data_IF_320873554332
#
_entry.id   IF_320873554332
#
_cell.length_a   1.000
_cell.length_b   1.000
_cell.length_c   1.000
_cell.angle_alpha   90.00
_cell.angle_beta   90.00
_cell.angle_gamma   90.00
#
_symmetry.space_group_name_H-M   'P 1'
#
loop_
_entity.id
_entity.type
_entity.pdbx_description
1 polymer ?
#
# COMPACT_ATOMS: atom_id res chain seq x y z
N UNK A 1 -13.10 23.47 8.86
CA UNK A 1 -13.38 22.81 10.66
C UNK A 1 -14.23 21.59 10.24
N UNK A 2 -14.10 20.49 10.21
CA UNK A 2 -14.99 19.02 10.14
C UNK A 2 -14.58 18.49 11.45
N UNK A 3 -15.43 18.76 12.34
CA UNK A 3 -15.94 18.23 14.11
C UNK A 3 -15.50 16.53 13.52
N UNK A 4 -14.38 16.08 14.96
CA UNK A 4 -14.22 14.80 14.83
C UNK A 4 -14.74 13.84 14.45
N UNK A 5 -15.31 12.98 13.73
CA UNK A 5 -16.15 12.07 13.32
C UNK A 5 -15.85 10.93 14.04
N UNK A 6 -17.13 10.81 14.86
CA UNK A 6 -16.61 9.49 16.18
C UNK A 6 -16.22 8.00 15.26
N UNK A 7 -14.87 7.76 16.18
CA UNK A 7 -14.28 6.47 15.84
C UNK A 7 -15.74 5.11 15.27
N UNK A 8 -15.53 4.90 14.07
CA UNK A 8 -16.25 3.81 13.87
C UNK A 8 -16.10 2.64 13.13
N UNK A 9 -16.60 1.44 13.11
CA UNK A 9 -16.74 0.44 12.41
C UNK A 9 -17.25 0.56 11.39
N UNK A 10 -16.79 0.08 10.24
CA UNK A 10 -17.77 0.04 9.54
C UNK A 10 -17.71 -1.61 8.96
N UNK A 11 -19.21 -2.34 9.31
CA UNK A 11 -19.03 -3.85 8.62
C UNK A 11 -19.11 -3.89 7.12
N UNK A 12 -18.42 -5.00 6.43
CA UNK A 12 -18.28 -5.09 5.32
C UNK A 12 -19.23 -6.27 4.88
N UNK A 13 -20.33 -5.45 4.14
CA UNK A 13 -21.79 -6.36 4.30
C UNK A 13 -21.85 -7.26 3.67
N UNK A 14 -20.77 -7.79 2.43
CA UNK A 14 -20.59 -9.10 1.80
C UNK A 14 -20.24 -10.46 2.78
N UNK A 15 -19.51 -9.62 4.15
CA UNK A 15 -18.62 -10.78 4.68
C UNK A 15 -19.32 -10.22 6.44
N UNK A 16 -20.04 -11.38 6.65
CA UNK A 16 -20.86 -10.99 8.21
C UNK A 16 -19.38 -11.20 9.32
N UNK A 17 -19.52 -9.93 10.35
CA UNK A 17 -18.26 -10.31 11.05
C UNK A 17 -16.81 -9.60 10.63
N UNK A 18 -16.98 -9.24 9.22
CA UNK A 18 -15.61 -8.60 8.82
C UNK A 18 -16.12 -6.95 9.00
N UNK A 19 -14.66 -6.25 9.69
CA UNK A 19 -15.00 -5.11 9.67
C UNK A 19 -14.03 -3.88 8.86
N UNK A 20 -13.90 -3.29 8.44
CA UNK A 20 -12.59 -2.32 8.08
C UNK A 20 -13.08 -0.77 8.93
N UNK A 21 -11.83 -0.20 9.09
CA UNK A 21 -11.88 1.27 9.73
C UNK A 21 -10.43 1.43 9.57
N UNK A 22 -10.07 2.94 10.16
CA UNK A 22 -8.89 3.64 10.19
C UNK A 22 -8.58 3.26 11.56
N UNK A 23 -6.98 4.38 11.99
CA UNK A 23 -6.53 3.81 13.14
C UNK A 23 -7.24 4.42 14.49
N UNK A 24 -8.52 5.31 14.20
CA UNK A 24 -9.07 5.91 15.66
C UNK A 24 -10.04 4.65 15.73
N UNK A 25 -11.02 4.46 14.62
CA UNK A 25 -11.91 3.37 15.19
C UNK A 25 -11.20 2.02 15.63
N UNK A 26 -10.24 1.77 15.85
CA UNK A 26 -9.21 0.43 15.72
C UNK A 26 -9.25 0.64 17.63
N UNK A 27 -8.71 2.22 17.61
CA UNK A 27 -8.27 2.58 19.21
C UNK A 27 -9.44 2.61 19.88
N UNK A 28 -10.81 2.61 19.81
CA UNK A 28 -11.88 2.18 20.57
C UNK A 28 -12.15 1.14 21.22
N UNK A 29 -11.79 0.60 22.20
CA UNK A 29 -12.35 -0.62 23.50
C UNK A 29 -13.36 -0.21 23.75
N UNK A 30 -14.37 0.80 23.54
CA UNK A 30 -16.28 0.14 23.54
C UNK A 30 -16.62 -0.18 22.19
N UNK A 31 -16.00 0.37 20.70
CA UNK A 31 -16.57 -0.40 19.70
C UNK A 31 -15.93 -1.90 19.46
N UNK A 32 -14.72 -1.61 19.45
CA UNK A 32 -14.05 -3.16 19.73
C UNK A 32 -14.98 -4.56 20.52
N UNK A 33 -15.38 -3.96 21.72
CA UNK A 33 -15.95 -5.12 22.84
C UNK A 33 -17.69 -4.98 21.89
N UNK A 34 -18.04 -3.92 21.58
CA UNK A 34 -19.57 -3.38 21.09
C UNK A 34 -19.86 -4.46 19.81
N UNK A 35 -18.85 -4.68 18.49
CA UNK A 35 -18.84 -5.30 17.63
C UNK A 35 -18.71 -6.76 17.99
N UNK A 36 -17.57 -7.30 19.17
CA UNK A 36 -17.66 -8.66 19.14
C UNK A 36 -16.25 -9.09 18.89
N UNK A 37 -15.33 -7.94 18.61
CA UNK A 37 -13.59 -8.25 17.37
C UNK A 37 -13.16 -8.72 18.83
N UNK A 38 -13.01 -9.82 18.10
CA UNK A 38 -11.91 -11.02 18.44
C UNK A 38 -10.48 -11.04 17.29
N UNK A 39 -10.57 -10.63 16.65
CA UNK A 39 -9.10 -10.38 15.95
C UNK A 39 -8.76 -9.29 15.20
N UNK A 40 -7.50 -8.51 15.12
CA UNK A 40 -7.70 -7.82 14.48
C UNK A 40 -6.06 -7.61 13.41
N UNK A 41 -6.34 -7.04 12.42
CA UNK A 41 -5.10 -7.14 11.41
C UNK A 41 -4.81 -5.68 11.39
N UNK A 42 -3.58 -5.06 11.64
CA UNK A 42 -3.27 -4.12 11.63
C UNK A 42 -2.09 -3.40 10.27
N UNK A 43 -2.47 -3.10 9.63
CA UNK A 43 -1.74 -2.98 8.24
C UNK A 43 -0.97 -1.42 8.58
N UNK A 44 -0.24 -1.13 8.85
CA UNK A 44 0.55 -0.11 9.37
C UNK A 44 2.08 0.08 9.10
N UNK A 45 2.98 1.71 9.38
CA UNK A 45 3.87 1.50 8.68
C UNK A 45 4.89 1.07 10.42
N UNK A 46 6.21 0.99 9.90
CA UNK A 46 6.96 0.45 11.27
C UNK A 46 6.97 1.48 12.34
N UNK A 47 6.83 3.13 12.02
CA UNK A 47 6.48 4.31 12.79
C UNK A 47 5.37 4.50 13.71
N UNK A 48 4.27 3.86 13.24
CA UNK A 48 2.60 4.36 13.31
C UNK A 48 2.89 3.44 14.62
N UNK A 49 3.05 3.49 15.78
CA UNK A 49 2.98 2.47 17.16
C UNK A 49 1.62 2.56 16.94
N UNK A 50 0.79 1.60 17.00
CA UNK A 50 -1.01 1.33 17.60
C UNK A 50 -0.71 0.25 18.68
N UNK A 51 -1.82 0.50 19.69
CA UNK A 51 -2.28 -0.58 20.79
C UNK A 51 -3.89 -0.53 20.94
N UNK A 52 -4.37 -1.37 21.13
CA UNK A 52 -5.92 -0.98 21.13
C UNK A 52 -6.21 -0.26 23.19
N UNK A 53 -6.45 0.76 23.22
CA UNK A 53 -6.86 1.61 24.47
C UNK A 53 -7.27 0.54 25.23
N UNK A 54 -6.96 -0.30 26.18
CA UNK A 54 -7.20 -0.39 28.01
C UNK A 54 -7.94 0.50 28.16
N UNK A 55 -9.26 -0.08 29.12
CA UNK A 55 -9.66 1.38 29.86
C UNK A 55 -8.95 1.56 31.28
N UNK A 56 -7.64 0.60 30.87
CA UNK A 56 -6.75 1.30 32.49
C UNK A 56 -5.59 0.98 31.46
N UNK A 57 -4.40 2.09 31.29
CA UNK A 57 -3.16 2.30 31.66
C UNK A 57 -2.44 3.23 31.38
N UNK A 58 -2.10 3.82 32.18
CA UNK A 58 -0.86 4.80 31.99
C UNK A 58 0.17 4.12 32.68
N UNK A 59 1.18 3.76 31.06
CA UNK A 59 2.55 3.44 31.40
C UNK A 59 3.07 2.18 31.45
N UNK A 60 3.64 1.50 31.27
CA UNK A 60 4.72 0.66 30.82
C UNK A 60 4.63 -0.88 30.64
N UNK A 61 5.62 -1.43 29.96
CA UNK A 61 6.18 -2.43 29.17
C UNK A 61 5.68 -3.72 28.84
N UNK A 62 5.61 -4.61 28.27
CA UNK A 62 5.47 -5.58 27.63
C UNK A 62 5.18 -7.03 28.75
N UNK A 63 3.62 -7.15 28.24
CA UNK A 63 3.41 -8.81 28.35
C UNK A 63 2.29 -8.76 27.82
N UNK A 64 2.32 -10.51 28.13
CA UNK A 64 0.79 -10.82 27.11
C UNK A 64 -0.31 -10.57 28.20
N UNK A 65 -1.33 -9.14 28.23
CA UNK A 65 -2.17 -9.06 29.14
C UNK A 65 -3.42 -9.97 28.65
N UNK A 66 -3.46 -10.81 29.97
CA UNK A 66 -4.97 -11.77 29.64
C UNK A 66 -5.82 -10.80 30.68
N UNK A 67 -6.47 -9.93 29.80
CA UNK A 67 -7.72 -9.16 30.93
C UNK A 67 -8.72 -10.10 31.60
N UNK A 68 -9.03 -9.98 32.71
CA UNK A 68 -10.18 -10.95 33.49
C UNK A 68 -11.79 -10.48 33.12
N UNK A 69 -12.10 -12.00 31.96
CA UNK A 69 -12.98 -11.82 31.53
C UNK A 69 -13.10 -11.42 29.75
N UNK A 70 -12.35 -10.76 29.51
CA UNK A 70 -12.58 -10.03 27.98
C UNK A 70 -12.13 -11.60 27.33
N UNK A 71 -13.04 -11.65 26.20
CA UNK A 71 -12.81 -12.18 24.93
C UNK A 71 -11.24 -12.08 24.28
N UNK A 72 -9.84 -13.33 24.19
CA UNK A 72 -9.00 -13.29 23.86
C UNK A 72 -8.67 -12.26 22.48
N UNK A 73 -8.70 -11.01 22.40
CA UNK A 73 -7.94 -10.39 21.38
C UNK A 73 -7.05 -10.36 20.69
N UNK A 74 -6.90 -11.11 19.66
CA UNK A 74 -5.90 -11.57 18.71
C UNK A 74 -5.48 -10.46 18.30
N UNK A 75 -4.13 -10.00 17.76
CA UNK A 75 -3.34 -8.75 17.14
C UNK A 75 -2.33 -9.54 16.14
N UNK A 76 -2.60 -9.20 14.59
CA UNK A 76 -1.61 -9.41 13.86
C UNK A 76 -1.15 -7.84 13.11
N UNK A 77 -0.21 -7.54 13.07
CA UNK A 77 0.97 -6.74 12.43
C UNK A 77 1.74 -6.71 10.97
N UNK A 78 1.29 -5.97 10.32
CA UNK A 78 1.83 -6.13 9.04
C UNK A 78 2.16 -4.63 8.63
N UNK A 79 3.50 -4.75 8.83
CA UNK A 79 4.42 -3.63 8.97
C UNK A 79 4.96 -3.32 7.27
N UNK A 80 3.80 -2.36 6.33
CA UNK A 80 4.11 -1.68 5.30
C UNK A 80 4.14 -0.52 5.19
N UNK A 81 4.42 0.55 4.27
CA UNK A 81 4.20 2.05 3.34
C UNK A 81 2.99 1.64 3.03
N UNK A 82 2.29 2.43 2.50
CA UNK A 82 1.53 2.91 1.50
C UNK A 82 2.07 3.67 0.40
N UNK A 83 2.66 2.28 -0.26
CA UNK A 83 3.91 3.17 -1.43
C UNK A 83 3.82 2.22 -2.65
N UNK A 84 3.22 2.04 -3.30
CA UNK A 84 2.93 1.18 -5.10
C UNK A 84 3.84 0.26 -4.99
N UNK A 85 5.17 0.43 -4.56
CA UNK A 85 6.08 -0.62 -5.08
C UNK A 85 6.12 -1.56 -3.77
N UNK A 86 5.71 -1.31 -2.23
CA UNK A 86 5.68 -2.51 -1.26
C UNK A 86 5.07 -3.40 -1.75
N UNK A 87 5.29 -4.73 -1.70
CA UNK A 87 5.35 -6.08 -1.88
C UNK A 87 3.66 -6.42 -0.61
N UNK A 88 3.36 -6.35 -1.48
CA UNK A 88 2.16 -7.25 -0.72
C UNK A 88 1.70 -8.08 -0.92
N UNK A 89 1.62 -8.92 -1.82
CA UNK A 89 1.68 -10.39 -2.09
C UNK A 89 2.31 -11.01 -1.81
N UNK A 90 3.54 -11.23 -0.93
CA UNK A 90 4.11 -11.96 -0.01
C UNK A 90 3.26 -12.17 1.26
N UNK A 91 2.33 -11.32 1.73
CA UNK A 91 1.43 -11.12 3.25
C UNK A 91 0.20 -11.52 2.43
N UNK A 92 -0.60 -11.91 1.72
CA UNK A 92 -2.23 -11.64 1.53
C UNK A 92 -2.35 -13.22 1.47
N UNK A 93 -1.85 -14.34 1.16
CA UNK A 93 -2.13 -16.02 1.73
C UNK A 93 -2.01 -15.94 3.61
N UNK A 94 -1.14 -15.55 4.18
CA UNK A 94 -1.07 -15.66 5.63
C UNK A 94 -2.32 -14.40 5.92
N UNK A 95 -2.55 -13.32 5.30
CA UNK A 95 -3.61 -12.31 5.72
C UNK A 95 -5.01 -13.04 5.73
N UNK A 96 -5.17 -13.26 4.80
CA UNK A 96 -6.19 -14.01 4.47
C UNK A 96 -6.54 -15.29 4.91
N UNK A 97 -6.05 -15.95 5.22
CA UNK A 97 -6.03 -17.44 6.24
C UNK A 97 -6.25 -16.47 8.08
N UNK A 98 -5.69 -15.34 8.58
CA UNK A 98 -5.74 -14.46 9.43
C UNK A 98 -7.28 -14.28 9.76
N UNK A 99 -7.54 -13.76 8.90
CA UNK A 99 -9.57 -13.51 8.79
C UNK A 99 -9.89 -14.37 8.64
N UNK A 100 -9.52 -15.35 7.90
CA UNK A 100 -11.28 -16.49 7.77
C UNK A 100 -11.20 -17.13 8.98
N UNK A 101 -9.74 -17.34 9.70
CA UNK A 101 -9.63 -18.05 11.00
C UNK A 101 -10.47 -17.30 12.32
N UNK A 102 -10.57 -16.15 11.57
CA UNK A 102 -10.68 -14.95 12.91
C UNK A 102 -12.69 -15.22 12.88
N UNK A 103 -13.14 -14.95 11.69
CA UNK A 103 -14.42 -15.00 11.75
C UNK A 103 -15.22 -16.47 12.34
N UNK A 104 -14.40 -17.46 12.58
CA UNK A 104 -15.21 -19.08 12.60
C UNK A 104 -15.56 -19.74 11.47
N UNK A 105 -15.18 -20.80 11.56
CA UNK A 105 -15.77 -21.66 10.35
C UNK A 105 -16.84 -21.01 9.74
N UNK A 106 -17.93 -20.67 8.98
CA UNK A 106 -19.14 -20.67 8.79
C UNK A 106 -19.26 -22.33 7.91
N UNK A 107 -19.72 -22.87 9.10
CA UNK A 107 -20.08 -24.12 9.34
C UNK A 107 -20.43 -24.80 7.60
N UNK A 108 -19.52 -25.09 6.97
CA UNK A 108 -20.08 -25.97 5.51
C UNK A 108 -20.80 -27.04 5.74
N UNK A 109 -21.19 -27.25 7.07
CA UNK A 109 -22.56 -28.29 7.16
C UNK A 109 -23.36 -27.33 7.87
N UNK A 110 -24.83 -27.36 7.39
CA UNK A 110 -26.17 -27.09 8.04
C UNK A 110 -26.52 -28.30 9.50
N UNK A 111 -25.30 -28.00 10.29
CA UNK A 111 -25.68 -28.17 11.77
C UNK A 111 -26.04 -27.01 12.32
N UNK A 112 -27.02 -27.30 13.14
CA UNK A 112 -27.58 -26.40 14.32
C UNK A 112 -26.85 -25.91 15.00
N UNK A 113 -26.05 -24.68 14.77
CA UNK A 113 -24.87 -23.86 16.04
C UNK A 113 -26.24 -24.05 17.30
N UNK A 114 -25.86 -25.10 18.01
CA UNK A 114 -26.52 -25.40 19.42
C UNK A 114 -25.66 -23.46 20.43
N UNK A 115 -26.50 -22.82 20.59
CA UNK A 115 -25.84 -21.68 21.27
C UNK A 115 -25.98 -20.56 20.74
N UNK A 116 -26.73 -19.18 21.40
CA UNK A 116 -26.91 -18.27 21.12
C UNK A 116 -25.59 -17.17 21.73
N UNK A 117 -24.27 -17.93 21.06
CA UNK A 117 -23.13 -17.11 20.86
C UNK A 117 -23.33 -15.92 19.80
N UNK A 118 -22.81 -14.53 19.80
CA UNK A 118 -22.65 -13.58 18.97
C UNK A 118 -21.40 -13.82 17.85
N UNK A 119 -21.51 -13.97 16.50
CA UNK A 119 -20.45 -13.91 15.81
C UNK A 119 -19.00 -13.51 16.12
N UNK A 120 -18.28 -13.99 15.90
CA UNK A 120 -16.99 -12.98 16.73
C UNK A 120 -16.75 -12.36 14.91
N UNK A 121 -15.75 -11.22 15.59
CA UNK A 121 -15.87 -9.73 14.63
C UNK A 121 -14.31 -9.98 14.37
N UNK A 122 -13.91 -9.53 13.43
CA UNK A 122 -12.62 -9.67 12.81
C UNK A 122 -12.41 -8.15 12.37
N UNK A 123 -11.33 -7.22 12.34
CA UNK A 123 -11.36 -5.47 12.12
C UNK A 123 -9.73 -5.85 11.55
N UNK A 124 -10.11 -5.23 10.08
CA UNK A 124 -8.69 -5.03 9.64
C UNK A 124 -8.55 -3.13 9.08
N UNK A 125 -7.63 -2.92 9.83
CA UNK A 125 -7.81 -1.79 9.93
C UNK A 125 -6.30 -1.22 9.31
N UNK A 126 -6.11 0.25 8.64
CA UNK A 126 -4.53 0.77 8.63
C UNK A 126 -4.64 2.53 8.97
N UNK A 127 -4.24 3.37 8.40
CA UNK A 127 -4.13 4.36 8.82
C UNK A 127 -5.64 5.60 8.54
N UNK A 128 -5.99 5.56 7.36
CA UNK A 128 -7.22 6.32 7.36
C UNK A 128 -7.69 5.15 6.56
N UNK A 129 -7.85 3.77 6.58
CA UNK A 129 -8.42 3.01 6.68
C UNK A 129 -9.32 2.67 4.85
N UNK A 130 -8.46 3.45 3.60
CA UNK A 130 -9.03 3.45 2.65
C UNK A 130 -8.00 2.63 1.48
N UNK A 131 -6.50 2.38 1.75
CA UNK A 131 -5.71 1.88 0.63
C UNK A 131 -5.15 0.93 1.31
N UNK A 132 -4.48 0.96 2.01
CA UNK A 132 -3.45 -0.66 2.65
C UNK A 132 -4.57 -1.17 3.27
N UNK A 133 -5.28 -1.49 4.11
CA UNK A 133 -6.60 -2.08 4.96
C UNK A 133 -7.87 -2.35 3.75
N UNK A 134 -7.54 -1.22 2.78
CA UNK A 134 -8.66 -1.29 1.78
C UNK A 134 -8.18 -2.79 0.65
N UNK A 135 -6.70 -2.74 0.51
CA UNK A 135 -6.39 -3.61 -0.32
C UNK A 135 -6.21 -5.24 0.52
N UNK A 136 -6.20 -5.58 1.50
CA UNK A 136 -5.74 -6.61 2.06
C UNK A 136 -7.48 -6.95 2.31
N UNK A 137 -8.70 -6.01 2.48
CA UNK A 137 -10.02 -6.82 2.25
C UNK A 137 -10.47 -7.16 0.99
N UNK A 138 -9.87 -6.34 0.14
CA UNK A 138 -10.11 -6.49 -1.12
C UNK A 138 -9.57 -8.00 -1.70
N UNK A 139 -8.56 -8.31 -1.28
CA UNK A 139 -8.19 -9.63 -1.63
C UNK A 139 -8.74 -10.78 -0.59
N UNK A 140 -9.15 -10.48 0.15
CA UNK A 140 -9.95 -11.76 1.12
C UNK A 140 -11.14 -11.66 0.49
N UNK A 141 -11.91 -10.81 -0.14
CA UNK A 141 -13.13 -10.78 -0.59
C UNK A 141 -13.02 -11.53 -1.82
N UNK A 142 -11.89 -11.58 -2.57
CA UNK A 142 -11.56 -11.74 -3.91
C UNK A 142 -11.13 -13.48 -3.80
N UNK A 143 -10.49 -13.83 -3.11
CA UNK A 143 -10.35 -15.30 -2.19
C UNK A 143 -11.41 -15.94 -2.28
N UNK A 144 -11.99 -15.49 -1.23
CA UNK A 144 -13.55 -15.75 -0.26
C UNK A 144 -14.55 -16.48 -1.64
N UNK A 145 -14.72 -15.32 -2.43
CA UNK A 145 -16.03 -15.23 -3.41
C UNK A 145 -15.27 -15.51 -4.62
N UNK A 146 -13.99 -15.82 -5.28
CA UNK A 146 -13.38 -16.51 -6.21
C UNK A 146 -14.26 -15.33 -7.19
N UNK A 147 -14.05 -13.86 -7.24
CA UNK A 147 -14.11 -13.16 -7.90
C UNK A 147 -13.56 -12.03 -8.64
N UNK A 148 -13.91 -11.46 -9.62
CA UNK A 148 -12.02 -10.30 -10.18
C UNK A 148 -11.76 -9.21 -9.24
N UNK A 149 -10.91 -8.33 -9.44
CA UNK A 149 -10.66 -7.35 -8.57
C UNK A 149 -11.61 -6.04 -8.65
N UNK A 150 -12.19 -6.23 -9.52
CA UNK A 150 -13.28 -4.96 -9.53
C UNK A 150 -14.54 -5.53 -9.53
N UNK A 151 -14.78 -6.66 -9.21
CA UNK A 151 -15.88 -7.31 -8.40
C UNK A 151 -16.04 -7.16 -7.39
N UNK A 152 -14.89 -7.62 -6.55
CA UNK A 152 -14.55 -7.79 -4.96
C UNK A 152 -14.44 -6.26 -4.26
N UNK A 153 -13.90 -5.24 -5.21
CA UNK A 153 -13.77 -3.43 -4.90
C UNK A 153 -15.36 -3.32 -5.17
N UNK A 154 -15.82 -3.54 -5.81
CA UNK A 154 -17.58 -3.05 -5.59
C UNK A 154 -18.00 -3.27 -4.58
N UNK A 155 -17.95 -5.32 -4.12
CA UNK A 155 -18.74 -4.84 -3.17
C UNK A 155 -18.20 -4.63 -1.59
N UNK A 156 -16.97 -4.36 -1.74
CA UNK A 156 -16.12 -3.78 -0.57
C UNK A 156 -16.47 -1.72 -0.39
N UNK A 157 -16.73 -1.42 -1.68
CA UNK A 157 -17.28 0.40 -1.81
C UNK A 157 -18.64 -0.01 -1.45
N UNK A 158 -19.73 -1.17 -1.62
CA UNK A 158 -21.19 -0.95 -0.62
C UNK A 158 -20.89 -0.72 0.42
N UNK A 159 -20.37 -1.06 1.21
CA UNK A 159 -19.60 -0.82 2.68
C UNK A 159 -18.79 0.42 2.84
N UNK A 160 -17.84 0.83 2.39
CA UNK A 160 -16.95 1.92 2.28
C UNK A 160 -16.65 2.12 0.94
N UNK A 161 -17.36 3.47 0.58
CA UNK A 161 -16.72 4.06 -1.08
C UNK A 161 -15.54 4.99 -0.73
N UNK A 162 -15.01 5.10 0.03
CA UNK A 162 -13.39 5.75 0.40
C UNK A 162 -12.31 4.28 0.11
N UNK A 163 -13.13 3.42 0.07
CA UNK A 163 -11.81 1.74 -0.16
C UNK A 163 -11.23 1.87 -1.44
N UNK A 164 -9.80 2.56 -1.85
CA UNK A 164 -9.53 2.78 -2.79
C UNK A 164 -7.81 2.11 -2.46
N UNK A 165 -7.32 0.97 -2.67
CA UNK A 165 -6.01 0.34 -3.43
C UNK A 165 -5.23 1.52 -3.99
N UNK A 166 -3.74 2.05 -3.09
CA UNK A 166 -3.02 2.64 -4.49
C UNK A 166 -2.68 1.98 -6.07
N UNK A 167 -2.20 2.17 -7.10
CA UNK A 167 -2.79 2.10 -7.77
C UNK A 167 -1.58 0.55 -8.61
N UNK A 168 -0.37 0.52 -7.24
CA UNK A 168 0.48 -0.38 -7.22
C UNK A 168 -0.17 -2.16 -6.38
N UNK A 169 -0.83 -1.68 -5.85
CA UNK A 169 -1.63 -2.47 -4.89
C UNK A 169 -3.20 -2.95 -5.76
N UNK A 170 -3.19 -2.35 -6.35
CA UNK A 170 -4.24 -2.89 -7.48
C UNK A 170 -3.60 -3.33 -8.72
N UNK A 171 -3.08 -3.41 -9.11
CA UNK A 171 -1.48 -4.46 -9.74
C UNK A 171 -1.60 -5.49 -9.12
N UNK A 172 -1.06 -5.42 -8.30
CA UNK A 172 -0.61 -6.49 -7.16
C UNK A 172 -1.72 -7.58 -7.10
N UNK A 173 -3.22 -7.03 -6.78
CA UNK A 173 -4.16 -7.74 -6.74
C UNK A 173 -4.63 -8.02 -7.88
N UNK A 174 -3.91 -7.89 -8.97
CA UNK A 174 -4.75 -8.53 -10.40
C UNK A 174 -3.96 -9.76 -10.38
N UNK A 175 -2.29 -9.80 -10.15
CA UNK A 175 -1.37 -10.84 -9.97
C UNK A 175 -2.43 -11.64 -9.12
N UNK A 176 -2.49 -11.28 -7.78
CA UNK A 176 -2.94 -12.44 -6.65
C UNK A 176 -4.48 -13.24 -7.27
N UNK A 177 -4.94 -12.99 -8.37
CA UNK A 177 -5.81 -13.19 -9.40
C UNK A 177 -5.36 -14.57 -10.00
N UNK A 178 -4.88 -14.12 -11.04
CA UNK A 178 -4.12 -14.81 -11.42
C UNK A 178 -3.15 -16.13 -11.19
N UNK A 179 -2.55 -15.60 -9.95
CA UNK A 179 -1.91 -16.49 -9.15
C UNK A 179 -3.04 -17.97 -8.14
N UNK A 180 -4.19 -17.27 -8.75
CA UNK A 180 -4.77 -18.53 -8.01
C UNK A 180 -5.03 -18.08 -6.15
N UNK A 181 -5.03 -17.06 -5.88
CA UNK A 181 -4.70 -16.75 -4.52
C UNK A 181 -4.11 -17.60 -3.79
N UNK A 182 -2.81 -17.73 -4.33
CA UNK A 182 -1.28 -18.12 -3.77
C UNK A 182 -0.27 -18.22 -4.34
N UNK A 183 0.61 -16.98 -4.11
CA UNK A 183 1.72 -16.87 -4.93
C UNK A 183 2.93 -17.96 -4.99
N UNK A 184 2.95 -18.54 -3.75
CA UNK A 184 3.90 -19.77 -3.77
C UNK A 184 3.43 -20.85 -5.02
N UNK A 185 4.42 -22.43 -5.02
CA UNK A 185 3.53 -23.08 -5.33
C UNK A 185 3.47 -24.07 -4.47
N UNK A 186 2.24 -24.96 -4.75
CA UNK A 186 2.18 -25.90 -3.81
C UNK A 186 2.86 -27.04 -3.14
N UNK A 187 4.28 -27.56 -3.80
CA UNK A 187 4.93 -28.39 -3.84
C UNK A 187 5.95 -27.76 -2.55
N UNK A 188 5.75 -26.60 -2.09
CA UNK A 188 6.46 -25.92 -0.93
C UNK A 188 5.80 -26.56 0.29
N UNK A 189 4.99 -26.98 0.42
CA UNK A 189 3.71 -27.64 1.83
C UNK A 189 5.00 -28.56 3.03
N UNK A 190 5.60 -28.94 2.52
CA UNK A 190 6.50 -29.83 3.32
C UNK A 190 7.45 -29.25 4.76
N UNK A 191 6.89 -29.33 5.74
CA UNK A 191 7.85 -29.68 6.82
C UNK A 191 9.33 -28.77 7.38
N UNK A 192 9.88 -28.52 6.35
CA UNK A 192 11.04 -28.32 6.90
C UNK A 192 11.53 -26.64 7.19
N UNK A 193 11.01 -25.73 8.85
CA UNK A 193 11.22 -24.42 8.79
C UNK A 193 11.64 -23.41 7.69
N UNK A 194 13.46 -24.36 6.86
CA UNK A 194 14.39 -23.34 6.39
C UNK A 194 14.25 -23.89 4.82
N UNK A 195 13.05 -24.43 4.12
CA UNK A 195 13.06 -24.13 2.87
C UNK A 195 12.34 -23.02 2.30
N UNK A 196 12.95 -22.44 1.62
CA UNK A 196 12.34 -21.09 0.97
C UNK A 196 11.29 -21.50 -0.24
N UNK A 197 10.35 -20.93 0.16
CA UNK A 197 8.79 -21.30 -1.00
C UNK A 197 9.13 -20.58 -2.59
N UNK A 198 9.29 -21.72 -3.60
CA UNK A 198 9.52 -21.39 -5.05
C UNK A 198 8.38 -20.15 -5.25
N UNK A 199 8.02 -19.23 -5.37
CA UNK A 199 7.19 -18.31 -6.13
C UNK A 199 6.98 -18.46 -7.71
N UNK A 200 5.65 -18.30 -7.66
CA UNK A 200 5.02 -18.93 -9.56
C UNK A 200 5.39 -17.61 -10.39
N UNK A 201 5.34 -17.98 -11.67
CA UNK A 201 6.22 -17.27 -12.46
C UNK A 201 5.42 -15.68 -12.54
N UNK A 202 4.08 -15.57 -12.45
CA UNK A 202 3.57 -14.18 -12.32
C UNK A 202 3.96 -13.27 -11.32
N UNK A 203 4.25 -13.50 -10.21
CA UNK A 203 4.73 -13.16 -9.37
C UNK A 203 6.28 -12.78 -9.18
N UNK A 204 7.23 -13.49 -9.73
CA UNK A 204 8.59 -13.55 -10.23
C UNK A 204 8.59 -12.66 -11.48
N UNK A 205 7.63 -12.32 -12.61
CA UNK A 205 7.88 -11.66 -13.42
C UNK A 205 7.15 -9.78 -12.67
N UNK A 206 6.40 -9.77 -11.82
CA UNK A 206 5.94 -8.43 -11.00
C UNK A 206 7.35 -8.19 -10.17
N UNK A 207 7.73 -9.23 -9.25
CA UNK A 207 9.43 -8.45 -9.13
C UNK A 207 10.31 -7.86 -9.75
N UNK A 208 10.32 -8.64 -10.68
CA UNK A 208 11.51 -8.34 -12.19
C UNK A 208 11.31 -6.73 -12.55
N UNK A 209 9.73 -6.63 -12.73
CA UNK A 209 9.15 -5.16 -13.47
C UNK A 209 9.23 -4.07 -12.07
N UNK A 210 8.81 -4.39 -10.96
CA UNK A 210 9.36 -3.67 -9.42
C UNK A 210 10.64 -3.36 -9.12
N UNK A 211 11.93 -4.26 -9.48
CA UNK A 211 13.00 -4.20 -9.17
C UNK A 211 13.78 -3.02 -10.36
N UNK A 212 13.54 -3.33 -11.71
CA UNK A 212 13.43 -2.49 -12.64
C UNK A 212 12.92 -1.40 -12.56
N UNK A 213 11.93 -0.55 -11.70
CA UNK A 213 11.20 0.56 -11.75
C UNK A 213 11.84 0.83 -10.72
N UNK A 214 12.27 0.52 -9.48
CA UNK A 214 13.41 0.95 -8.44
C UNK A 214 14.61 1.85 -9.32
N UNK A 215 15.44 0.74 -9.39
CA UNK A 215 16.78 0.78 -10.20
C UNK A 215 16.74 2.18 -11.47
N UNK A 216 15.74 2.56 -12.27
CA UNK A 216 15.68 3.33 -13.01
C UNK A 216 15.24 4.81 -12.21
N UNK A 217 14.16 4.43 -11.17
CA UNK A 217 14.14 5.89 -10.62
C UNK A 217 15.38 5.91 -9.61
N UNK A 218 16.57 5.49 -9.10
CA UNK A 218 17.58 5.83 -8.36
C UNK A 218 18.19 6.14 -10.09
N UNK A 219 18.62 5.69 -11.17
CA UNK A 219 19.27 6.26 -12.06
C UNK A 219 19.23 7.45 -12.48
N UNK A 220 17.99 8.11 -12.37
CA UNK A 220 16.72 9.29 -12.68
C UNK A 220 17.78 10.56 -11.42
N UNK A 221 17.09 9.90 -10.29
CA UNK A 221 17.65 10.86 -9.50
C UNK A 221 19.03 11.22 -9.03
N UNK A 222 20.10 10.09 -9.71
CA UNK A 222 21.47 9.93 -9.54
C UNK A 222 22.07 11.02 -10.05
N UNK A 223 21.34 10.84 -11.67
CA UNK A 223 21.51 11.79 -12.88
C UNK A 223 21.10 13.30 -12.59
N UNK A 224 19.97 13.21 -11.72
CA UNK A 224 20.03 15.07 -11.22
C UNK A 224 20.59 15.30 -10.50
N UNK A 225 21.48 14.66 -9.38
CA UNK A 225 22.33 15.06 -8.18
C UNK A 225 23.14 15.47 -9.02
N UNK A 226 23.98 14.41 -9.70
CA UNK A 226 25.55 14.78 -10.93
C UNK A 226 24.99 15.94 -11.51
N UNK A 227 23.78 16.22 -12.32
CA UNK A 227 23.94 17.62 -13.09
C UNK A 227 24.04 18.46 -12.29
N UNK A 228 23.21 18.53 -11.11
CA UNK A 228 23.11 19.69 -10.08
C UNK A 228 24.86 19.87 -9.33
N UNK A 229 25.18 18.89 -9.03
CA UNK A 229 26.66 19.09 -8.75
C UNK A 229 27.95 19.21 -10.03
N UNK A 230 27.41 19.62 -11.30
CA UNK A 230 28.39 19.42 -12.11
C UNK A 230 27.95 21.17 -12.60
N UNK A 231 26.63 21.62 -11.92
CA UNK A 231 26.35 22.95 -12.41
C UNK A 231 27.15 23.96 -11.25
N UNK A 232 26.37 23.26 -10.01
CA UNK A 232 27.51 24.30 -9.23
C UNK A 232 29.66 24.40 -9.55
N UNK A 233 29.90 23.23 -9.78
CA UNK A 233 31.55 22.99 -9.98
C UNK A 233 31.29 24.17 -11.07
N UNK A 234 30.75 24.23 -12.26
CA UNK A 234 30.87 25.13 -13.65
C UNK A 234 30.48 27.12 -13.12
N UNK A 235 29.61 27.04 -12.00
CA UNK A 235 30.01 27.97 -11.02
C UNK A 235 31.04 28.68 -10.48
N UNK A 236 31.67 27.93 -9.78
CA UNK A 236 32.65 27.90 -8.98
C UNK A 236 33.81 27.99 -9.47
N UNK A 237 33.85 27.36 -10.79
CA UNK A 237 34.80 27.35 -11.91
C UNK A 237 34.79 28.91 -12.49
N UNK A 238 33.85 29.27 -12.65
CA UNK A 238 33.99 30.86 -13.31
C UNK A 238 34.23 31.77 -12.44
N UNK A 239 33.76 32.07 -10.96
CA UNK A 239 34.27 32.72 -9.66
C UNK A 239 36.04 32.69 -9.82
N UNK A 240 36.07 31.71 -10.03
CA UNK A 240 38.49 31.84 -9.85
C UNK A 240 38.45 31.90 -11.15
N UNK A 241 37.78 32.32 -12.25
CA UNK A 241 38.87 33.01 -13.82
C UNK A 241 37.97 34.32 -13.42
N UNK A 242 37.03 34.61 -13.04
CA UNK A 242 36.46 35.91 -12.42
C UNK A 242 37.35 36.94 -11.82
N UNK A 243 37.82 35.81 -10.76
CA UNK A 243 38.89 36.84 -9.43
C UNK A 243 40.42 36.70 -10.14
N UNK A 244 40.60 36.82 -11.45
CA UNK A 244 42.24 37.21 -11.92
C UNK A 244 41.47 38.49 -12.50
N UNK A 245 42.97 39.52 -12.30
CA UNK A 245 42.60 40.68 -12.47
C UNK A 245 42.33 41.69 -14.11
N UNK A 246 41.08 41.94 -13.85
CA UNK A 246 40.82 42.88 -15.37
C UNK A 246 39.07 42.81 -15.56
N UNK A 247 39.03 44.22 -15.15
CA UNK A 247 37.26 44.52 -15.56
C UNK A 247 36.13 44.66 -15.26
N UNK A 248 35.69 45.53 -14.89
CA UNK A 248 34.58 46.02 -14.04
C UNK A 248 33.22 45.44 -14.82
N UNK A 249 32.30 45.04 -14.78
CA UNK A 249 30.58 45.21 -15.55
C UNK A 249 29.77 44.75 -14.33
N UNK A 250 28.56 45.52 -14.63
CA UNK A 250 27.52 45.98 -13.95
C UNK A 250 26.56 44.93 -13.53
N UNK A 251 25.92 44.88 -12.74
CA UNK A 251 25.09 43.99 -11.42
C UNK A 251 23.46 44.09 -12.29
N UNK A 252 22.85 43.46 -12.51
CA UNK A 252 21.65 43.50 -13.19
C UNK A 252 20.25 42.42 -12.65
N UNK A 253 19.28 42.27 -12.97
CA UNK A 253 18.35 41.66 -12.11
C UNK A 253 17.80 40.60 -12.66
N UNK A 254 18.89 39.32 -12.76
CA UNK A 254 18.41 37.90 -13.19
C UNK A 254 18.32 36.60 -12.31
N UNK A 255 17.88 37.21 -11.30
CA UNK A 255 17.96 36.19 -10.45
C UNK A 255 16.32 35.97 -10.01
N UNK A 256 15.45 36.85 -10.39
CA UNK A 256 13.61 36.64 -10.08
C UNK A 256 13.70 35.97 -11.04
N UNK A 257 13.88 36.40 -12.23
CA UNK A 257 13.84 35.58 -13.49
C UNK A 257 13.65 34.20 -13.56
N UNK A 258 14.72 33.93 -13.13
CA UNK A 258 15.26 32.90 -13.20
C UNK A 258 14.48 31.34 -12.03
N UNK A 259 14.42 31.72 -10.91
CA UNK A 259 13.66 31.33 -9.76
C UNK A 259 12.11 31.06 -10.56
N UNK A 260 11.26 32.36 -10.78
CA UNK A 260 10.04 31.54 -11.90
C UNK A 260 10.16 31.16 -12.98
N UNK A 261 11.18 30.98 -13.61
CA UNK A 261 11.58 29.91 -14.86
C UNK A 261 11.73 28.34 -14.20
N UNK A 262 12.62 28.36 -13.53
CA UNK A 262 12.51 26.99 -12.53
C UNK A 262 11.35 26.38 -11.93
N UNK A 263 10.54 27.66 -11.67
CA UNK A 263 9.11 26.96 -11.00
C UNK A 263 8.16 26.52 -12.09
N UNK A 264 8.39 27.31 -13.26
CA UNK A 264 7.27 27.20 -14.48
C UNK A 264 7.87 26.15 -14.77
N UNK A 265 9.05 25.38 -15.10
CA UNK A 265 9.50 24.30 -15.59
C UNK A 265 9.20 23.18 -14.68
N UNK A 266 9.36 23.14 -13.65
CA UNK A 266 8.92 22.35 -12.60
C UNK A 266 7.44 21.75 -12.54
N UNK A 267 6.30 22.63 -12.68
CA UNK A 267 4.93 22.53 -12.82
C UNK A 267 4.59 22.32 -14.05
N UNK A 268 5.21 22.37 -15.44
CA UNK A 268 4.99 21.67 -16.71
C UNK A 268 5.91 20.57 -16.90
N UNK A 269 6.40 20.15 -15.85
CA UNK A 269 7.07 18.64 -16.34
C UNK A 269 6.02 17.68 -15.27
N UNK A 270 5.30 18.35 -13.94
CA UNK A 270 4.72 17.43 -13.35
C UNK A 270 3.43 17.32 -13.68
N UNK A 271 2.74 18.27 -14.91
CA UNK A 271 1.74 18.65 -15.92
C UNK A 271 1.62 17.38 -17.10
N UNK A 272 3.09 17.54 -17.47
CA UNK A 272 3.33 16.05 -18.50
C UNK A 272 3.33 14.97 -17.83
N UNK A 273 3.92 15.18 -16.85
CA UNK A 273 3.89 13.58 -16.15
C UNK A 273 2.73 13.09 -16.06
N UNK A 274 1.40 13.80 -15.19
CA UNK A 274 0.03 13.76 -14.97
C UNK A 274 -0.66 13.26 -16.58
N UNK A 275 -0.14 14.05 -17.31
CA UNK A 275 -0.67 13.68 -18.74
C UNK A 275 -0.39 12.47 -19.33
N UNK A 276 0.91 12.17 -19.06
CA UNK A 276 1.18 10.79 -19.40
C UNK A 276 0.70 9.69 -18.68
N UNK A 277 0.27 9.57 -17.35
CA UNK A 277 -0.16 8.58 -16.74
C UNK A 277 -1.86 8.83 -17.39
N UNK A 278 -2.60 10.05 -17.68
CA UNK A 278 -4.12 9.35 -18.18
C UNK A 278 -3.86 8.75 -19.27
N UNK A 279 -3.05 9.35 -20.24
CA UNK A 279 -2.94 8.82 -21.47
C UNK A 279 -2.58 7.16 -21.65
N UNK A 280 -1.55 6.85 -20.48
CA UNK A 280 -0.98 5.72 -20.67
C UNK A 280 -2.14 4.57 -19.57
N UNK A 281 -3.38 5.35 -18.97
CA UNK A 281 -4.71 5.05 -18.18
C UNK A 281 -5.88 4.91 -19.64
N UNK A 282 -6.02 5.67 -20.06
CA UNK A 282 -7.11 5.63 -21.18
C UNK A 282 -6.31 4.63 -22.20
N UNK A 283 -5.03 4.38 -22.70
CA UNK A 283 -5.05 3.46 -24.00
C UNK A 283 -4.97 1.80 -22.97
N UNK A 284 -4.85 1.71 -21.58
CA UNK A 284 -4.98 0.67 -20.93
C UNK A 284 -6.72 0.39 -20.85
N UNK A 285 -7.66 1.41 -21.05
CA UNK A 285 -8.76 1.16 -20.88
C UNK A 285 -9.48 0.75 -22.18
N UNK A 286 -8.94 0.97 -23.33
CA UNK A 286 -9.26 0.83 -24.52
C UNK A 286 -8.29 -0.29 -25.58
N UNK A 287 -7.62 -1.35 -24.34
CA UNK A 287 -7.01 -2.48 -25.09
C UNK A 287 -6.01 -2.04 -25.97
N UNK A 288 -5.59 -1.02 -26.63
CA UNK A 288 -4.69 -0.40 -27.28
C UNK A 288 -2.80 -0.61 -26.97
N UNK A 289 -2.70 -1.52 -26.08
CA UNK A 289 -0.91 -1.66 -25.65
C UNK A 289 -0.25 -2.76 -26.81
N UNK A 290 0.05 -2.91 -28.20
CA UNK A 290 0.73 -3.75 -28.54
C UNK A 290 2.52 -3.00 -28.41
N UNK A 291 3.03 -4.11 -27.72
CA UNK A 291 4.29 -4.15 -27.35
C UNK A 291 5.38 -4.24 -28.82
N UNK A 292 5.86 -2.37 -29.58
CA UNK A 292 6.84 -3.05 -30.16
C UNK A 292 7.95 -2.17 -29.40
N UNK A 293 8.82 -3.74 -29.95
CA UNK A 293 10.06 -3.46 -29.08
C UNK A 293 11.09 -3.09 -30.63
N UNK A 294 12.39 -2.47 -29.76
CA UNK A 294 13.68 -2.00 -30.48
C UNK A 294 13.73 -0.96 -31.99
N UNK A 295 14.12 -0.32 -31.56
CA UNK A 295 15.29 -0.06 -32.86
C UNK A 295 16.18 0.93 -32.01
N UNK A 296 17.05 0.75 -31.38
CA UNK A 296 18.43 1.67 -31.69
C UNK A 296 19.10 1.98 -33.03
N UNK A 297 18.78 3.57 -33.31
CA UNK A 297 19.85 4.00 -33.73
C UNK A 297 20.52 5.75 -33.41
N UNK A 298 21.61 5.77 -32.09
CA UNK A 298 22.31 6.35 -32.34
C UNK A 298 23.07 7.36 -33.09
N UNK A 299 23.44 8.60 -33.12
CA UNK A 299 23.67 9.28 -34.21
C UNK A 299 25.11 9.47 -34.77
N UNK A 300 25.26 8.99 -35.79
CA UNK A 300 27.01 9.48 -36.82
C UNK A 300 26.25 10.35 -38.17
N UNK A 301 26.79 11.30 -37.86
CA UNK A 301 27.92 12.17 -38.63
C UNK A 301 27.40 12.29 -40.33
#
# INVERSE_FOLDING_TARGET
MNLLQSPKLIPIRAVSGLFISDRFGASSAKNLEGHGIVRILSVLQPHEKWRPRNSLDAGTHMEVERSPGGANLAVKTIEIDDDPLVDILQYLEEACDWIEAGLGRESDCGGYVAGNQPQPGVLVHCRQGISRSGAFVVAFLMRKFKVSYSAALTLARESRTEICPNSGFEKQLRVWEFCQYNVFRDDDKQEDKHKVRSKKQSYKTWLAERDNLLQRGEEDVNRARFSSLASMAARFGRRRQEEAPGEQAKGTNEDEGRKNVEQKQRKESWERVQKMEQDWNERLIRGQVHAEGDDIKGPKE
#
